data_IF_281311095642
#
_entry.id   IF_281311095642
#
_cell.length_a   1.000
_cell.length_b   1.000
_cell.length_c   1.000
_cell.angle_alpha   90.00
_cell.angle_beta   90.00
_cell.angle_gamma   90.00
#
_symmetry.space_group_name_H-M   'P 1'
#
loop_
_entity.id
_entity.type
_entity.pdbx_description
1 polymer ?
#
# COMPACT_ATOMS: atom_id res chain seq x y z
N UNK A 1 8.83 -3.46 -20.54
CA UNK A 1 9.09 -2.56 -21.36
C UNK A 1 7.90 -2.25 -22.08
N UNK A 2 6.98 -2.98 -22.71
CA UNK A 2 6.17 -2.70 -23.91
C UNK A 2 5.19 -1.55 -23.39
N UNK A 3 4.58 -2.38 -22.11
CA UNK A 3 3.49 -1.63 -21.39
C UNK A 3 4.05 -0.44 -20.74
N UNK A 4 5.33 0.16 -20.70
CA UNK A 4 5.61 1.56 -19.82
C UNK A 4 5.37 2.61 -21.54
N UNK A 5 5.67 1.85 -22.92
CA UNK A 5 5.56 2.59 -23.88
C UNK A 5 4.18 2.90 -24.39
N UNK A 6 3.39 1.58 -24.20
CA UNK A 6 2.18 1.94 -24.22
C UNK A 6 1.52 2.74 -23.45
N UNK A 7 1.77 2.74 -22.46
CA UNK A 7 1.01 3.62 -21.15
C UNK A 7 1.53 5.09 -20.93
N UNK A 8 2.47 5.07 -20.99
CA UNK A 8 3.53 6.41 -20.67
C UNK A 8 3.40 7.37 -22.03
N UNK A 9 3.63 6.86 -23.26
CA UNK A 9 3.92 7.48 -24.48
C UNK A 9 2.59 7.67 -25.44
N UNK A 10 1.45 6.36 -25.13
CA UNK A 10 0.28 6.35 -26.27
C UNK A 10 -0.70 7.08 -24.98
N UNK A 11 -1.39 6.01 -23.87
CA UNK A 11 -2.28 6.17 -23.24
C UNK A 11 -2.52 7.37 -22.94
N UNK A 12 -1.35 7.95 -22.42
CA UNK A 12 -1.38 9.40 -21.37
C UNK A 12 -1.49 10.42 -22.29
N UNK A 13 -0.62 10.60 -23.26
CA UNK A 13 -0.75 11.77 -24.33
C UNK A 13 -2.27 12.11 -24.92
N UNK A 14 -2.80 10.98 -25.00
CA UNK A 14 -4.28 10.45 -25.83
C UNK A 14 -4.95 10.92 -24.73
N UNK A 15 -5.32 10.80 -23.71
CA UNK A 15 -5.46 11.02 -22.57
C UNK A 15 -6.00 12.48 -22.01
N UNK A 16 -4.34 13.45 -22.03
CA UNK A 16 -4.60 14.58 -21.83
C UNK A 16 -5.23 16.04 -23.12
N UNK A 17 -4.46 15.18 -24.17
CA UNK A 17 -5.24 16.17 -25.72
C UNK A 17 -6.82 15.77 -25.69
N UNK A 18 -7.37 14.78 -25.03
CA UNK A 18 -8.79 14.22 -25.79
C UNK A 18 -9.24 14.88 -24.18
N UNK A 19 -8.42 15.78 -23.26
CA UNK A 19 -9.60 16.53 -21.92
C UNK A 19 -9.98 15.42 -21.22
N UNK A 20 -9.29 14.11 -21.21
CA UNK A 20 -10.54 13.19 -20.23
C UNK A 20 -10.28 13.91 -18.63
N UNK A 21 -11.25 14.06 -18.19
CA UNK A 21 -11.67 14.20 -16.64
C UNK A 21 -10.87 15.55 -16.62
N UNK A 22 -10.86 16.47 -17.32
CA UNK A 22 -10.34 17.98 -16.91
C UNK A 22 -8.99 18.36 -17.14
N UNK A 23 -8.03 16.75 -17.17
CA UNK A 23 -6.74 16.66 -17.43
C UNK A 23 -6.02 18.15 -17.45
N UNK A 24 -6.38 18.84 -19.09
CA UNK A 24 -5.78 20.07 -19.59
C UNK A 24 -5.06 21.26 -18.48
N UNK A 25 -6.62 21.13 -17.13
CA UNK A 25 -6.18 21.85 -15.91
C UNK A 25 -4.70 22.11 -15.11
N UNK A 26 -4.23 20.73 -15.16
CA UNK A 26 -3.69 20.01 -14.29
C UNK A 26 -2.14 19.41 -15.03
N UNK A 27 -0.80 19.68 -13.92
CA UNK A 27 0.38 19.13 -14.73
C UNK A 27 0.23 17.78 -15.37
N UNK A 28 0.55 17.32 -16.43
CA UNK A 28 0.56 16.09 -17.04
C UNK A 28 1.19 15.07 -15.93
N UNK A 29 1.97 15.05 -15.10
CA UNK A 29 2.80 14.67 -14.01
C UNK A 29 2.84 15.37 -12.92
N UNK A 30 2.16 14.62 -12.41
CA UNK A 30 2.27 15.22 -10.23
C UNK A 30 1.73 14.57 -9.72
N UNK A 31 2.50 14.32 -8.26
CA UNK A 31 2.18 13.49 -7.16
C UNK A 31 1.23 14.35 -6.14
N UNK A 32 0.72 15.76 -6.42
CA UNK A 32 -0.33 16.37 -5.97
C UNK A 32 -1.49 16.25 -6.73
N UNK A 33 -2.33 16.35 -5.01
CA UNK A 33 -4.02 16.71 -5.57
C UNK A 33 -4.32 18.42 -5.67
N UNK A 34 -5.23 18.54 -6.38
CA UNK A 34 -5.51 19.79 -6.90
C UNK A 34 -7.78 19.88 -6.79
N UNK A 35 -7.43 21.12 -6.80
CA UNK A 35 -9.03 21.62 -6.97
C UNK A 35 -9.66 21.99 -8.16
N UNK A 36 -10.48 22.35 -8.13
CA UNK A 36 -11.04 22.15 -9.39
C UNK A 36 -10.86 23.25 -10.53
N UNK A 37 -10.05 24.27 -9.94
CA UNK A 37 -9.35 25.62 -10.36
C UNK A 37 -7.55 25.42 -10.61
N UNK A 38 -7.27 23.59 -10.95
CA UNK A 38 -5.84 23.74 -10.99
C UNK A 38 -4.70 24.37 -9.68
N UNK A 39 -5.36 24.65 -9.04
CA UNK A 39 -4.39 24.64 -8.11
C UNK A 39 -4.37 23.77 -6.88
N UNK A 40 -3.06 23.59 -6.09
CA UNK A 40 -3.15 22.84 -5.38
C UNK A 40 -3.76 22.64 -4.07
N UNK A 41 -4.48 21.57 -3.97
CA UNK A 41 -5.29 21.37 -2.98
C UNK A 41 -5.58 21.21 -1.56
N UNK A 42 -6.02 22.14 -0.98
CA UNK A 42 -5.71 22.55 0.57
C UNK A 42 -6.44 21.95 1.57
N UNK A 43 -5.86 20.78 2.28
CA UNK A 43 -6.21 19.91 3.04
C UNK A 43 -7.11 20.75 4.59
N UNK A 44 -6.56 21.54 4.55
CA UNK A 44 -6.98 22.82 6.16
C UNK A 44 -8.10 22.83 6.06
N UNK A 45 -8.88 23.15 4.59
CA UNK A 45 -10.17 23.69 4.58
C UNK A 45 -11.03 22.42 4.88
N UNK A 46 -10.84 21.19 4.72
CA UNK A 46 -11.69 20.20 4.83
C UNK A 46 -11.69 19.42 5.95
N UNK A 47 -10.51 19.47 6.97
CA UNK A 47 -10.43 18.75 8.42
C UNK A 47 -10.56 19.95 9.26
N UNK A 48 -11.03 19.34 10.19
CA UNK A 48 -11.41 19.81 11.23
C UNK A 48 -10.24 20.12 12.14
N UNK A 49 -9.48 20.96 12.31
CA UNK A 49 -8.31 21.10 12.78
C UNK A 49 -8.31 20.59 14.44
N UNK A 50 -9.39 20.32 15.17
CA UNK A 50 -9.39 20.31 16.62
C UNK A 50 -9.10 18.88 16.56
N UNK A 51 -9.97 17.68 16.01
CA UNK A 51 -10.73 16.50 15.60
C UNK A 51 -10.00 15.69 14.85
N UNK A 52 -9.13 16.37 13.46
CA UNK A 52 -8.81 15.47 12.34
C UNK A 52 -10.08 15.14 11.76
N UNK A 53 -11.06 15.26 12.15
CA UNK A 53 -12.31 14.23 10.90
C UNK A 53 -12.34 15.12 10.18
N UNK A 54 -13.01 14.34 8.96
CA UNK A 54 -13.43 14.82 7.70
C UNK A 54 -14.54 15.65 7.55
N UNK A 55 -14.44 16.49 7.31
CA UNK A 55 -15.98 17.45 7.03
C UNK A 55 -16.71 17.32 5.92
N UNK A 56 -17.66 16.49 5.89
CA UNK A 56 -18.20 16.47 4.69
C UNK A 56 -19.30 17.58 3.76
N UNK A 57 -19.52 18.35 4.75
CA UNK A 57 -20.44 19.74 3.96
C UNK A 57 -19.02 20.42 4.00
N UNK A 58 -17.92 21.55 4.64
CA UNK A 58 -16.49 21.95 3.62
C UNK A 58 -16.38 21.03 2.40
N UNK A 59 -16.61 19.76 1.96
CA UNK A 59 -15.63 19.41 1.24
C UNK A 59 -16.58 19.29 0.13
N UNK A 60 -17.73 19.27 0.10
CA UNK A 60 -18.90 19.36 -0.90
C UNK A 60 -19.01 20.84 -1.43
N UNK A 61 -19.27 21.77 -0.41
CA UNK A 61 -18.55 23.25 -0.63
C UNK A 61 -17.57 23.95 -1.48
N UNK A 62 -16.48 23.33 -1.04
CA UNK A 62 -14.95 23.47 -1.72
C UNK A 62 -14.78 23.16 -3.06
N UNK A 63 -14.40 21.80 -3.38
CA UNK A 63 -14.55 20.90 -4.66
C UNK A 63 -14.35 19.46 -4.25
N UNK A 64 -14.31 18.74 -5.34
CA UNK A 64 -14.17 17.52 -5.06
C UNK A 64 -12.43 17.64 -5.44
N UNK A 65 -11.62 16.54 -4.96
CA UNK A 65 -10.26 16.44 -5.71
C UNK A 65 -10.35 16.07 -6.70
N UNK A 66 -8.70 16.39 -7.30
CA UNK A 66 -8.86 16.10 -9.05
C UNK A 66 -7.11 15.33 -8.59
N UNK A 67 -6.88 14.54 -8.94
CA UNK A 67 -5.59 13.76 -9.40
C UNK A 67 -5.39 13.82 -11.11
N UNK A 68 -3.54 13.97 -11.28
CA UNK A 68 -3.06 14.26 -12.44
C UNK A 68 -3.52 13.16 -13.07
N UNK A 69 -3.38 13.13 -14.49
CA UNK A 69 -3.57 11.71 -15.23
C UNK A 69 -2.59 10.80 -14.95
N UNK A 70 -1.21 11.40 -14.61
CA UNK A 70 -0.43 10.02 -14.55
C UNK A 70 -0.59 9.25 -13.34
N UNK A 71 -1.47 10.15 -12.50
CA UNK A 71 -1.80 9.53 -11.00
C UNK A 71 -2.74 8.00 -11.12
N UNK A 72 -3.79 9.12 -11.85
CA UNK A 72 -5.04 7.76 -12.02
C UNK A 72 -4.74 6.53 -12.82
N UNK A 73 -3.80 7.04 -14.11
CA UNK A 73 -3.55 5.85 -14.50
C UNK A 73 -2.29 4.54 -13.70
N UNK A 74 -1.65 5.17 -12.93
CA UNK A 74 -0.68 4.58 -12.33
C UNK A 74 -2.11 3.41 -11.34
N UNK A 75 -2.46 4.58 -10.30
CA UNK A 75 -3.70 3.62 -9.69
C UNK A 75 -4.57 3.05 -10.23
N UNK A 76 -5.02 3.01 -11.43
CA UNK A 76 -5.68 1.89 -12.25
C UNK A 76 -4.93 0.42 -12.58
N UNK A 77 -3.51 0.79 -13.13
CA UNK A 77 -2.71 -0.03 -13.38
C UNK A 77 -2.32 -0.94 -11.94
N UNK A 78 -2.29 -0.31 -10.82
CA UNK A 78 -2.08 -1.34 -9.58
C UNK A 78 -3.40 -2.25 -8.90
N UNK A 79 -4.48 -1.56 -8.89
CA UNK A 79 -5.66 -2.46 -9.60
C UNK A 79 -5.20 -3.82 -10.70
N UNK A 80 -4.86 -3.44 -11.81
CA UNK A 80 -5.40 -4.67 -12.78
C UNK A 80 -4.00 -5.37 -12.50
N UNK A 81 -2.91 -5.03 -11.88
CA UNK A 81 -1.72 -5.87 -11.58
C UNK A 81 -2.24 -7.25 -10.18
N UNK A 82 -3.09 -6.36 -9.28
CA UNK A 82 -3.58 -7.17 -7.94
C UNK A 82 -4.44 -8.10 -8.85
N UNK A 83 -5.69 -7.89 -9.87
CA UNK A 83 -6.61 -8.48 -10.41
C UNK A 83 -6.25 -9.50 -11.34
N UNK A 84 -5.02 -9.30 -12.36
CA UNK A 84 -4.54 -10.26 -12.83
C UNK A 84 -3.82 -11.14 -12.27
N UNK A 85 -3.45 -11.38 -11.24
CA UNK A 85 -2.71 -11.87 -10.55
C UNK A 85 -3.49 -13.46 -9.33
N UNK A 86 -4.77 -12.30 -8.75
CA UNK A 86 -5.82 -13.33 -7.83
C UNK A 86 -6.32 -14.28 -9.06
N UNK A 87 -6.37 -14.06 -10.51
CA UNK A 87 -7.38 -15.01 -11.23
C UNK A 87 -6.34 -16.10 -11.91
N UNK A 88 -4.81 -16.00 -11.90
CA UNK A 88 -3.94 -17.18 -12.12
C UNK A 88 -3.98 -17.61 -11.41
N UNK A 89 -4.60 -19.38 -11.44
CA UNK A 89 -4.47 -20.70 -11.01
C UNK A 89 -3.24 -20.85 -10.75
N UNK A 90 -2.15 -20.28 -11.09
CA UNK A 90 -0.86 -20.89 -11.60
C UNK A 90 -0.04 -19.83 -10.11
N UNK A 91 -0.21 -19.08 -9.53
CA UNK A 91 0.22 -18.15 -8.67
C UNK A 91 -0.26 -19.21 -6.92
N UNK A 92 -1.08 -19.75 -7.04
CA UNK A 92 -1.62 -20.66 -5.94
C UNK A 92 -0.68 -21.69 -5.73
N UNK A 93 -0.47 -22.27 -6.92
CA UNK A 93 0.66 -23.48 -6.85
C UNK A 93 2.31 -23.18 -6.94
N UNK A 94 2.37 -21.88 -7.41
CA UNK A 94 3.40 -21.26 -6.65
C UNK A 94 3.63 -20.90 -5.76
N UNK A 95 2.79 -20.40 -4.70
CA UNK A 95 3.05 -20.20 -3.78
C UNK A 95 2.94 -21.56 -2.39
N UNK A 96 1.99 -22.84 -3.13
CA UNK A 96 2.52 -23.95 -2.46
C UNK A 96 3.53 -24.47 -2.10
N UNK A 97 4.13 -24.46 -3.76
CA UNK A 97 5.79 -24.62 -3.86
C UNK A 97 6.75 -24.15 -3.19
N UNK A 98 6.90 -22.78 -3.04
CA UNK A 98 7.34 -21.73 -2.36
C UNK A 98 7.48 -22.28 -0.67
N UNK A 99 6.00 -22.45 0.05
CA UNK A 99 6.26 -22.70 0.93
C UNK A 99 6.84 -23.97 1.19
N UNK A 100 6.52 -25.26 0.61
CA UNK A 100 7.25 -26.51 0.43
C UNK A 100 8.74 -26.54 0.51
N UNK A 101 8.87 -25.62 -0.11
CA UNK A 101 10.66 -25.13 -0.31
C UNK A 101 11.18 -24.35 0.60
N UNK A 102 10.53 -23.46 0.91
CA UNK A 102 10.69 -22.73 2.49
C UNK A 102 10.91 -23.71 4.01
N UNK A 103 10.14 -24.79 3.94
CA UNK A 103 9.54 -25.64 4.65
C UNK A 103 10.75 -26.96 4.84
N UNK A 104 11.72 -26.96 3.92
CA UNK A 104 12.52 -28.44 3.97
C UNK A 104 13.94 -27.63 4.08
N UNK A 105 14.46 -26.38 3.49
CA UNK A 105 15.77 -26.21 3.68
C UNK A 105 16.74 -24.77 4.13
N UNK A 106 15.79 -24.28 5.14
CA UNK A 106 16.50 -23.54 6.51
C UNK A 106 16.20 -23.57 7.80
N UNK A 107 15.75 -24.18 8.49
CA UNK A 107 15.68 -24.41 9.80
C UNK A 107 17.37 -24.63 10.64
N UNK A 108 17.92 -24.20 9.85
CA UNK A 108 19.45 -24.32 11.48
C UNK A 108 19.48 -23.28 12.51
N UNK A 109 18.63 -24.38 13.51
CA UNK A 109 18.31 -23.59 14.44
C UNK A 109 19.28 -23.13 15.63
N UNK A 110 19.26 -21.40 16.04
CA UNK A 110 19.48 -20.81 17.01
C UNK A 110 19.06 -19.66 17.85
N UNK A 111 18.32 -18.75 16.36
CA UNK A 111 17.75 -17.63 16.56
C UNK A 111 16.30 -17.51 17.15
N UNK A 112 15.41 -18.14 16.62
CA UNK A 112 13.95 -18.06 16.56
C UNK A 112 13.44 -17.56 18.03
N UNK A 113 13.54 -17.55 19.08
CA UNK A 113 13.54 -17.08 20.37
C UNK A 113 13.26 -15.65 20.37
N UNK A 114 14.60 -15.04 19.57
CA UNK A 114 14.35 -13.52 19.44
C UNK A 114 13.86 -13.16 18.72
N UNK A 115 13.04 -13.52 17.34
CA UNK A 115 12.77 -12.83 16.53
C UNK A 115 11.22 -13.06 17.07
N UNK A 116 10.61 -13.71 17.30
CA UNK A 116 9.13 -13.98 17.94
C UNK A 116 9.12 -12.95 19.08
N UNK A 117 10.02 -13.18 20.06
CA UNK A 117 9.79 -11.87 20.83
C UNK A 117 10.27 -10.51 20.54
N UNK A 118 10.56 -9.88 19.35
CA UNK A 118 10.57 -8.78 18.78
C UNK A 118 9.40 -8.80 17.98
N UNK A 119 8.68 -9.75 17.63
CA UNK A 119 7.43 -9.66 16.99
C UNK A 119 6.24 -9.75 18.04
N UNK A 120 5.97 -9.92 19.13
CA UNK A 120 5.44 -10.36 20.39
C UNK A 120 5.25 -8.27 20.62
N UNK A 121 6.69 -7.80 21.04
CA UNK A 121 7.16 -6.78 21.72
C UNK A 121 7.10 -5.82 20.95
N UNK A 122 6.75 -5.72 19.09
CA UNK A 122 6.54 -4.41 18.43
C UNK A 122 4.87 -4.53 18.29
N UNK A 123 4.15 -6.22 18.49
CA UNK A 123 2.59 -6.03 18.50
C UNK A 123 1.86 -4.98 19.63
N UNK A 124 2.35 -5.45 20.88
CA UNK A 124 2.37 -4.85 22.42
C UNK A 124 2.48 -3.73 22.22
N UNK A 125 3.69 -2.66 21.54
CA UNK A 125 3.76 -1.71 21.82
C UNK A 125 2.72 -1.07 20.45
N UNK A 126 2.25 -2.01 19.03
CA UNK A 126 1.34 -0.98 18.53
C UNK A 126 -0.10 -0.77 18.87
N UNK A 127 -0.40 -1.57 20.12
CA UNK A 127 -1.27 -1.82 20.74
C UNK A 127 -1.75 -0.69 21.68
N UNK A 128 -0.06 -0.69 22.73
CA UNK A 128 -0.34 0.57 23.42
C UNK A 128 0.19 2.07 22.44
N UNK A 129 0.18 1.86 21.31
CA UNK A 129 0.41 3.36 20.95
C UNK A 129 -0.61 3.64 20.14
N UNK A 130 -1.66 2.66 19.77
CA UNK A 130 -2.98 3.08 19.67
C UNK A 130 -3.59 3.32 20.85
N UNK A 131 -3.82 2.83 21.91
CA UNK A 131 -4.54 3.41 23.11
C UNK A 131 -3.90 4.57 23.58
N UNK A 132 -2.65 4.67 23.74
CA UNK A 132 -1.96 5.82 24.43
C UNK A 132 -2.14 6.96 23.14
N UNK A 133 -2.38 7.13 21.97
CA UNK A 133 -3.10 8.35 20.88
C UNK A 133 -4.14 8.42 20.83
N UNK A 134 -5.36 8.02 22.05
CA UNK A 134 -6.54 8.31 21.73
C UNK A 134 -7.36 9.31 21.07
N UNK A 135 -6.69 10.29 21.25
CA UNK A 135 -7.32 11.17 20.48
C UNK A 135 -6.34 11.84 19.33
N UNK A 136 -5.39 11.32 18.56
CA UNK A 136 -4.75 11.64 17.56
C UNK A 136 -4.77 10.81 16.11
N UNK A 137 -4.85 9.42 16.83
CA UNK A 137 -4.43 8.56 15.65
C UNK A 137 -5.76 8.18 15.04
N UNK A 138 -6.97 8.10 15.74
CA UNK A 138 -8.41 7.75 15.02
C UNK A 138 -8.78 6.10 15.13
N UNK A 139 -7.85 5.76 14.72
CA UNK A 139 -8.05 4.17 14.07
C UNK A 139 -8.29 3.09 15.54
N UNK A 140 -9.44 2.47 15.30
CA UNK A 140 -9.69 1.64 16.66
C UNK A 140 -8.85 0.12 16.39
N UNK A 141 -8.72 -0.21 17.95
CA UNK A 141 -7.87 -1.53 18.15
C UNK A 141 -8.17 -2.67 16.77
N UNK A 142 -9.21 -2.86 16.30
CA UNK A 142 -9.81 -3.92 15.12
C UNK A 142 -8.98 -3.21 14.36
N UNK A 143 -8.62 -2.13 13.54
CA UNK A 143 -8.15 -1.58 12.23
C UNK A 143 -6.53 -2.16 12.27
N UNK A 144 -6.02 -2.35 13.40
CA UNK A 144 -4.58 -2.97 13.28
C UNK A 144 -4.65 -4.65 13.53
N UNK A 145 -5.75 -5.21 13.82
CA UNK A 145 -5.45 -6.88 14.40
C UNK A 145 -5.61 -7.30 12.52
N UNK A 146 -7.17 -6.17 11.40
CA UNK A 146 -6.67 -6.65 10.90
C UNK A 146 -5.78 -6.36 9.62
N UNK A 147 -4.84 -5.03 9.88
CA UNK A 147 -3.58 -4.95 8.84
C UNK A 147 -2.84 -5.56 9.50
N UNK A 148 -2.75 -6.30 10.59
CA UNK A 148 -1.88 -7.58 10.51
C UNK A 148 -1.99 -8.55 9.72
N UNK A 149 -3.70 -9.13 10.02
CA UNK A 149 -3.80 -10.50 8.99
C UNK A 149 -3.61 -10.24 7.97
N UNK A 150 -4.11 -8.96 7.18
CA UNK A 150 -3.88 -8.99 5.97
C UNK A 150 -2.28 -8.65 5.33
N UNK A 151 -1.55 -8.01 6.14
CA UNK A 151 0.04 -8.27 5.90
C UNK A 151 0.70 -9.73 5.87
N UNK A 152 -0.04 -10.49 6.56
CA UNK A 152 0.19 -11.78 7.08
C UNK A 152 0.28 -12.46 5.72
N UNK A 153 -0.98 -12.43 5.30
CA UNK A 153 -1.61 -13.32 4.12
C UNK A 153 -1.21 -12.72 2.76
N UNK A 154 -0.86 -11.84 2.90
CA UNK A 154 -0.49 -10.74 1.16
C UNK A 154 1.02 -10.83 1.29
N UNK A 155 1.91 -10.83 2.43
CA UNK A 155 3.48 -11.48 2.42
C UNK A 155 4.04 -12.24 1.66
N UNK A 156 3.12 -13.95 1.51
CA UNK A 156 3.42 -14.89 0.61
C UNK A 156 3.62 -14.47 -0.86
N UNK A 157 2.23 -14.03 -0.89
CA UNK A 157 1.95 -13.94 -2.84
C UNK A 157 2.94 -12.43 -3.22
N UNK A 158 2.91 -11.58 -2.60
CA UNK A 158 4.02 -10.24 -2.77
C UNK A 158 5.22 -10.44 -3.30
N UNK A 159 5.92 -11.56 -1.93
CA UNK A 159 7.40 -11.47 -2.18
C UNK A 159 7.38 -12.34 -3.14
N UNK A 160 6.40 -13.30 -3.67
CA UNK A 160 7.23 -14.13 -4.85
C UNK A 160 6.81 -13.07 -6.29
N UNK A 161 6.02 -12.33 -5.91
CA UNK A 161 5.74 -11.60 -7.34
C UNK A 161 6.71 -10.83 -7.51
N UNK A 162 7.58 -10.04 -6.40
CA UNK A 162 8.34 -9.18 -6.33
C UNK A 162 10.17 -9.85 -6.66
N UNK A 163 10.40 -10.89 -5.87
CA UNK A 163 11.09 -11.99 -6.06
C UNK A 163 11.05 -12.19 -7.62
N UNK A 164 10.22 -12.59 -8.37
CA UNK A 164 10.30 -13.02 -9.93
C UNK A 164 9.85 -11.44 -10.78
N UNK A 165 9.36 -10.58 -10.46
CA UNK A 165 9.34 -9.32 -11.49
C UNK A 165 10.13 -8.07 -11.31
N UNK A 166 10.47 -8.37 -9.94
CA UNK A 166 11.61 -6.95 -9.65
C UNK A 166 10.67 -5.83 -9.15
N UNK A 167 9.36 -6.25 -9.31
CA UNK A 167 8.11 -4.94 -9.00
C UNK A 167 7.67 -4.81 -7.95
N UNK A 168 7.57 -3.65 -7.30
CA UNK A 168 6.59 -4.05 -6.00
C UNK A 168 5.46 -3.59 -6.30
N UNK A 169 4.41 -4.26 -6.17
CA UNK A 169 2.60 -3.93 -6.27
C UNK A 169 2.36 -2.91 -5.62
N UNK A 170 1.90 -1.78 -5.77
CA UNK A 170 0.84 -0.66 -5.66
C UNK A 170 -0.17 -1.18 -4.40
N UNK A 171 0.28 -1.79 -3.18
CA UNK A 171 -0.79 -2.50 -2.53
C UNK A 171 -0.96 -1.55 -1.74
N UNK A 172 -0.62 -0.33 -0.88
CA UNK A 172 -0.79 0.87 -0.84
C UNK A 172 -2.08 1.39 -0.81
N UNK A 173 -2.57 1.62 -2.16
CA UNK A 173 -3.81 2.15 -2.65
C UNK A 173 -4.93 1.06 -2.30
N UNK A 174 -4.32 -0.14 -2.31
CA UNK A 174 -5.32 -1.03 -1.91
C UNK A 174 -5.93 -1.26 -0.42
N UNK A 175 -5.13 -0.82 0.40
CA UNK A 175 -5.38 -0.97 2.14
C UNK A 175 -5.84 0.61 2.04
N UNK A 176 -5.30 1.44 1.55
CA UNK A 176 -6.19 2.60 1.83
C UNK A 176 -7.93 2.47 1.10
N UNK A 177 -7.95 1.57 0.04
CA UNK A 177 -9.41 1.77 -0.25
C UNK A 177 -10.18 0.52 0.83
N UNK A 178 -9.60 -0.40 1.05
CA UNK A 178 -10.27 -1.16 2.00
C UNK A 178 -10.57 -0.79 3.39
N UNK A 179 -9.22 -0.01 3.88
CA UNK A 179 -9.75 1.32 5.11
C UNK A 179 -10.68 2.05 5.20
N UNK A 180 -10.71 2.96 3.51
CA UNK A 180 -11.25 3.85 3.13
C UNK A 180 -13.06 2.90 3.29
N UNK A 181 -13.23 2.27 2.99
CA UNK A 181 -14.62 1.86 2.22
C UNK A 181 -15.05 1.07 4.22
N UNK A 182 -14.29 0.45 5.34
CA UNK A 182 -14.44 -0.03 6.49
C UNK A 182 -14.60 1.05 7.16
N UNK A 183 -14.48 2.02 6.98
CA UNK A 183 -14.01 3.40 8.18
C UNK A 183 -14.01 4.39 7.57
N UNK A 184 -14.39 5.26 6.99
CA UNK A 184 -14.93 6.32 6.16
C UNK A 184 -14.79 7.34 6.84
N UNK A 185 -14.15 8.79 6.84
CA UNK A 185 -14.37 9.48 7.13
C UNK A 185 -13.28 10.50 8.22
N UNK A 186 -11.71 9.44 8.15
CA UNK A 186 -10.81 9.83 9.54
C UNK A 186 -9.36 9.21 8.41
N UNK A 187 -9.15 10.23 7.92
CA UNK A 187 -7.82 10.33 6.96
C UNK A 187 -7.01 9.92 7.37
N UNK A 188 -6.75 10.18 8.88
CA UNK A 188 -5.55 9.64 10.14
C UNK A 188 -5.29 8.33 10.09
N UNK A 189 -6.46 7.45 10.34
CA UNK A 189 -7.19 6.10 10.40
C UNK A 189 -6.55 5.65 8.79
N UNK A 190 -6.76 6.01 7.85
CA UNK A 190 -6.60 5.57 6.73
C UNK A 190 -4.67 5.07 6.54
N UNK A 191 -4.33 6.55 6.71
CA UNK A 191 -2.40 6.62 6.81
C UNK A 191 -1.90 5.86 7.58
N UNK A 192 -2.60 5.70 9.00
CA UNK A 192 -1.91 4.47 9.80
C UNK A 192 -2.12 3.01 9.01
N UNK A 193 -3.01 2.86 8.74
CA UNK A 193 -3.30 1.33 8.69
C UNK A 193 -2.58 1.44 7.44
N UNK A 194 -2.70 2.26 6.38
CA UNK A 194 -1.61 1.80 5.47
C UNK A 194 -0.24 1.72 5.61
N UNK A 195 0.53 2.63 6.46
CA UNK A 195 1.81 2.30 6.90
C UNK A 195 1.99 0.84 7.76
N UNK A 196 1.07 0.64 8.38
CA UNK A 196 1.19 -0.87 9.14
C UNK A 196 1.32 -2.27 8.48
N UNK A 197 0.16 -1.62 7.69
CA UNK A 197 -0.21 -2.95 6.52
C UNK A 197 0.52 -3.08 5.03
N UNK A 198 1.59 -1.77 4.69
CA UNK A 198 2.06 -1.83 3.61
C UNK A 198 3.85 -1.79 3.68
N UNK A 199 3.95 -1.23 5.11
CA UNK A 199 5.73 -0.62 5.19
C UNK A 199 6.07 -2.08 5.76
N UNK A 200 5.20 -2.85 6.49
CA UNK A 200 5.62 -4.10 7.28
C UNK A 200 5.83 -5.00 6.29
N UNK A 201 4.83 -5.18 5.32
CA UNK A 201 5.52 -6.17 4.14
C UNK A 201 6.70 -5.74 3.29
N UNK A 202 6.85 -4.57 3.01
CA UNK A 202 8.14 -4.11 2.38
C UNK A 202 9.18 -4.53 3.56
N UNK A 203 9.31 -4.36 4.74
CA UNK A 203 10.35 -4.70 5.80
C UNK A 203 10.74 -6.21 5.93
N UNK A 204 9.52 -7.14 5.67
CA UNK A 204 9.48 -8.61 5.34
C UNK A 204 10.35 -9.09 4.24
N UNK A 205 9.83 -8.15 3.15
CA UNK A 205 10.30 -9.04 1.79
C UNK A 205 11.59 -8.44 1.70
N UNK A 206 12.63 -6.77 2.41
CA UNK A 206 13.85 -7.17 2.46
C UNK A 206 14.52 -8.21 3.49
N UNK A 207 13.77 -8.23 4.63
CA UNK A 207 14.42 -9.39 5.25
C UNK A 207 14.42 -10.64 4.69
N UNK A 208 13.43 -10.97 3.48
CA UNK A 208 13.50 -11.93 3.27
C UNK A 208 14.58 -12.27 2.19
N UNK A 209 14.94 -11.20 1.21
CA UNK A 209 16.14 -10.82 0.43
C UNK A 209 17.63 -10.98 1.28
N UNK A 210 17.74 -10.41 2.32
CA UNK A 210 19.03 -10.57 3.55
C UNK A 210 18.91 -12.00 3.16
N UNK A 211 18.11 -12.59 3.90
CA UNK A 211 18.51 -14.83 4.22
C UNK A 211 18.70 -15.00 2.76
N UNK A 212 18.52 -14.98 2.19
CA UNK A 212 18.91 -15.21 0.48
C UNK A 212 20.71 -15.10 0.18
N UNK A 213 20.76 -14.20 0.40
CA UNK A 213 22.06 -13.31 0.22
C UNK A 213 22.97 -13.87 1.07
N UNK A 214 22.57 -13.72 2.68
CA UNK A 214 22.96 -14.69 3.64
C UNK A 214 23.59 -16.34 3.61
N UNK A 215 22.94 -16.94 2.78
CA UNK A 215 23.02 -18.37 2.02
C UNK A 215 23.96 -18.33 0.95
N UNK A 216 23.75 -17.49 -0.23
CA UNK A 216 24.62 -17.55 -1.22
C UNK A 216 26.45 -16.98 -0.57
N UNK A 217 26.58 -16.16 0.51
CA UNK A 217 27.56 -16.07 0.99
C UNK A 217 28.49 -17.00 2.05
N UNK A 218 27.53 -17.75 2.28
CA UNK A 218 27.99 -19.43 3.29
C UNK A 218 28.42 -20.25 2.12
N UNK A 219 28.43 -20.04 0.85
CA UNK A 219 28.77 -20.96 0.13
C UNK A 219 29.93 -20.88 -0.83
N UNK A 220 31.14 -19.56 -0.12
CA UNK A 220 32.33 -19.39 -0.18
C UNK A 220 32.85 -19.75 0.40
#
# INVERSE_FOLDING_TARGET
MAGFIIIVYILLPVAYWTNSYGAKKFPFISSHVFSYDGQPYNISRILNTKTFSFDQEAYDSYSKVNLSIFFVFTYGLSFATFASRSSTKNSSSKANNSISMFSSDQFGCKHEICSEIILAVAFVLSVIACEGLDKQLQLPYWGIILAMALAFIFTLPIGIITATTNQEPGLNVITELIIGYLYPGKPLANVAFKTYGTISVTQAIMFLSDFKLGHYMKVQ
#
